data_IF_468147101914
#
_entry.id   IF_468147101914
#
_cell.length_a   1.000
_cell.length_b   1.000
_cell.length_c   1.000
_cell.angle_alpha   90.00
_cell.angle_beta   90.00
_cell.angle_gamma   90.00
#
_symmetry.space_group_name_H-M   'P 1'
#
loop_
_entity.id
_entity.type
_entity.pdbx_description
1 polymer ?
#
# COMPACT_ATOMS: atom_id res chain seq x y z
N UNK A 1 0.41 -1.46 1.15
CA UNK A 1 1.08 -0.59 1.77
C UNK A 1 1.02 -0.64 3.80
N UNK A 2 0.08 -0.55 4.00
CA UNK A 2 0.04 -0.91 5.55
C UNK A 2 0.47 -2.42 6.04
N UNK A 3 0.94 -3.36 5.16
CA UNK A 3 1.62 -4.21 5.40
C UNK A 3 2.97 -4.21 5.82
N UNK A 4 3.47 -3.09 4.69
CA UNK A 4 4.99 -2.37 4.64
C UNK A 4 5.23 -1.42 5.64
N UNK A 5 4.31 -0.80 6.49
CA UNK A 5 4.61 0.06 7.51
C UNK A 5 4.18 -0.78 8.58
N UNK A 6 3.90 -1.73 8.80
CA UNK A 6 3.44 -2.21 10.03
C UNK A 6 2.16 -2.01 10.61
N UNK A 7 1.13 -1.28 10.44
CA UNK A 7 0.13 -0.99 10.67
C UNK A 7 -1.28 -2.18 10.33
N UNK A 8 -1.51 -2.49 11.80
CA UNK A 8 -2.26 -3.43 11.77
C UNK A 8 -4.00 -3.24 11.48
N UNK A 9 -3.85 -1.28 12.35
CA UNK A 9 -5.53 -0.99 11.79
C UNK A 9 -5.77 -0.81 10.57
N UNK A 10 -4.81 -0.34 10.01
CA UNK A 10 -5.09 0.16 8.86
C UNK A 10 -4.94 -1.46 7.47
N UNK A 11 -4.72 -2.32 7.66
CA UNK A 11 -4.29 -3.51 7.37
C UNK A 11 -5.59 -4.35 7.63
N UNK A 12 -5.81 -3.95 8.77
CA UNK A 12 -7.13 -4.83 9.41
C UNK A 12 -8.85 -4.42 8.57
N UNK A 13 -8.79 -3.06 8.36
CA UNK A 13 -9.62 -1.71 7.78
C UNK A 13 -9.76 -2.41 6.25
N UNK A 14 -8.34 -2.74 6.19
CA UNK A 14 -8.21 -2.86 3.86
C UNK A 14 -9.01 -4.30 3.78
N UNK A 15 -8.98 -5.39 4.69
CA UNK A 15 -9.16 -6.37 4.47
C UNK A 15 -10.98 -6.26 4.97
N UNK A 16 -11.22 -5.82 5.71
CA UNK A 16 -12.72 -5.63 6.17
C UNK A 16 -13.70 -5.11 4.50
N UNK A 17 -12.96 -4.17 4.47
CA UNK A 17 -13.54 -3.10 3.44
C UNK A 17 -13.58 -3.89 1.85
N UNK A 18 -12.23 -4.38 1.70
CA UNK A 18 -12.13 -5.40 0.65
C UNK A 18 -13.14 -6.46 0.59
N UNK A 19 -13.42 -6.90 1.05
CA UNK A 19 -14.46 -7.80 1.16
C UNK A 19 -15.54 -7.86 1.18
N UNK A 20 -15.93 -6.58 1.61
CA UNK A 20 -17.04 -5.94 1.27
C UNK A 20 -17.37 -5.59 -0.11
N UNK A 21 -16.06 -5.04 -0.57
CA UNK A 21 -16.51 -5.17 -2.10
C UNK A 21 -16.28 -6.16 -2.81
N UNK A 22 -16.07 -7.41 -2.64
CA UNK A 22 -16.19 -8.61 -3.19
C UNK A 22 -14.33 -9.36 -3.47
N UNK A 23 -13.54 -8.37 -3.18
CA UNK A 23 -11.99 -8.82 -2.92
C UNK A 23 -12.25 -10.02 -2.83
N UNK A 24 -11.17 -10.89 -3.18
CA UNK A 24 -11.40 -12.67 -2.39
C UNK A 24 -9.85 -12.53 -1.34
N UNK A 25 -10.39 -13.67 -0.64
CA UNK A 25 -8.90 -13.89 0.33
C UNK A 25 -7.67 -13.75 -0.44
N UNK A 26 -8.03 -14.43 -1.36
CA UNK A 26 -6.39 -14.71 -2.19
C UNK A 26 -6.11 -13.60 -2.86
N UNK A 27 -6.99 -12.82 -3.25
CA UNK A 27 -6.63 -11.53 -4.14
C UNK A 27 -5.96 -10.10 -2.74
N UNK A 28 -6.50 -10.24 -1.63
CA UNK A 28 -5.72 -10.05 -0.86
C UNK A 28 -4.57 -10.25 0.01
N UNK A 29 -4.08 -11.14 0.33
CA UNK A 29 -2.89 -12.12 0.09
C UNK A 29 -1.98 -11.87 -0.68
N UNK A 30 -2.29 -11.27 -1.96
CA UNK A 30 -1.04 -11.29 -2.92
C UNK A 30 -0.95 -9.78 -3.22
N UNK A 31 -2.03 -8.86 -2.54
CA UNK A 31 -1.92 -7.74 -2.63
C UNK A 31 -1.44 -6.75 -1.64
N UNK A 32 -1.59 -7.58 -0.19
CA UNK A 32 -1.16 -7.43 0.81
C UNK A 32 0.51 -6.94 1.16
N UNK A 33 1.02 -8.04 -0.35
CA UNK A 33 2.53 -7.97 -0.51
C UNK A 33 2.63 -7.28 -1.53
N UNK A 34 2.26 -6.76 -1.75
CA UNK A 34 2.60 -5.60 -3.44
C UNK A 34 2.56 -6.46 -4.75
N UNK A 35 1.91 -7.00 -4.50
CA UNK A 35 1.64 -8.37 -5.27
C UNK A 35 0.27 -8.13 -6.17
N UNK A 36 0.20 -9.10 -7.75
CA UNK A 36 -1.64 -8.54 -8.51
C UNK A 36 -1.11 -9.79 -9.79
N UNK A 37 -2.19 -10.66 -10.00
CA UNK A 37 -2.65 -11.43 -11.00
C UNK A 37 -2.74 -10.47 -12.35
N UNK A 38 -3.21 -9.03 -12.22
CA UNK A 38 -3.57 -8.12 -13.06
C UNK A 38 -1.87 -7.33 -13.26
N UNK A 39 -1.73 -7.29 -14.62
CA UNK A 39 -0.01 -6.80 -14.72
C UNK A 39 -0.27 -5.23 -14.03
N UNK A 40 -1.01 -4.65 -14.85
CA UNK A 40 -1.38 -2.95 -14.86
C UNK A 40 -1.26 -2.72 -13.04
N UNK A 41 -1.81 -3.60 -12.21
CA UNK A 41 -2.21 -3.26 -10.65
C UNK A 41 -1.25 -3.96 -10.27
N UNK A 42 -0.59 -4.54 -10.82
CA UNK A 42 0.98 -5.09 -10.09
C UNK A 42 2.26 -3.74 -10.24
N UNK A 43 2.28 -3.59 -11.62
CA UNK A 43 2.66 -2.04 -11.60
C UNK A 43 2.89 -1.22 -10.77
N UNK A 44 1.36 -0.61 -10.80
CA UNK A 44 1.24 0.26 -9.57
C UNK A 44 1.57 -0.11 -8.14
N UNK A 45 0.84 -1.70 -7.79
CA UNK A 45 1.50 -1.55 -6.25
C UNK A 45 3.05 -1.84 -5.75
N UNK A 46 4.03 -1.95 -6.99
CA UNK A 46 5.46 -2.36 -7.06
C UNK A 46 5.78 -0.74 -6.88
N UNK A 47 5.15 0.37 -7.86
CA UNK A 47 5.61 1.80 -7.56
C UNK A 47 5.23 2.28 -6.36
N UNK A 48 3.88 1.65 -5.64
CA UNK A 48 3.64 2.23 -4.03
C UNK A 48 4.94 1.80 -3.52
N UNK A 49 4.90 0.32 -3.62
CA UNK A 49 6.30 0.04 -2.66
C UNK A 49 7.43 0.56 -2.61
N UNK A 50 7.54 1.07 -3.35
CA UNK A 50 8.89 2.13 -3.91
C UNK A 50 8.93 3.67 -3.24
N UNK A 51 8.11 4.11 -3.79
CA UNK A 51 7.41 5.26 -3.03
C UNK A 51 7.51 5.28 -1.71
N UNK A 52 7.21 3.71 -0.96
CA UNK A 52 7.35 4.13 0.59
C UNK A 52 8.25 3.33 1.04
N UNK A 53 9.35 2.95 0.46
CA UNK A 53 10.55 2.32 0.98
C UNK A 53 11.39 3.13 1.01
N UNK A 54 11.50 4.17 -0.45
CA UNK A 54 12.73 5.49 -0.44
C UNK A 54 12.14 6.97 -0.21
N UNK A 55 10.91 6.86 0.24
CA UNK A 55 10.36 8.34 1.09
C UNK A 55 10.09 8.56 -0.16
N UNK A 56 9.44 8.73 -0.76
CA UNK A 56 9.04 9.50 -2.25
C UNK A 56 9.85 9.21 -3.44
N UNK A 57 11.42 9.09 -2.98
CA UNK A 57 12.43 8.96 -4.37
C UNK A 57 12.30 7.89 -5.41
N UNK A 58 11.39 8.28 -5.85
CA UNK A 58 11.05 7.34 -7.21
C UNK A 58 12.23 8.04 -8.47
N UNK A 59 12.98 7.36 -8.85
CA UNK A 59 13.66 7.13 -10.50
C UNK A 59 12.70 7.54 -11.68
N UNK A 60 12.77 8.38 -12.50
CA UNK A 60 11.91 8.35 -14.05
C UNK A 60 11.83 7.33 -14.51
N UNK A 61 12.78 6.42 -14.46
CA UNK A 61 12.46 4.47 -15.11
C UNK A 61 11.15 4.20 -14.23
N UNK A 62 10.96 4.24 -13.21
CA UNK A 62 9.82 4.03 -11.93
C UNK A 62 8.23 4.82 -12.77
N UNK A 63 8.84 5.78 -13.12
CA UNK A 63 7.32 6.39 -13.51
C UNK A 63 7.32 6.21 -15.22
N UNK A 64 8.38 5.83 -15.70
CA UNK A 64 8.26 5.58 -17.10
C UNK A 64 7.49 3.80 -17.10
N UNK A 65 7.71 3.19 -16.27
CA UNK A 65 7.48 1.56 -16.20
C UNK A 65 5.48 1.84 -16.06
N UNK A 66 5.33 2.72 -15.47
CA UNK A 66 3.70 2.81 -15.21
C UNK A 66 2.96 3.07 -16.00
N UNK A 67 3.80 4.38 -17.76
CA UNK A 67 3.29 4.42 -18.67
C UNK A 67 3.20 3.34 -19.23
N UNK A 68 4.00 2.21 -19.31
CA UNK A 68 4.68 1.48 -20.38
C UNK A 68 3.22 0.23 -19.70
N UNK A 69 3.00 -0.12 -18.93
CA UNK A 69 1.88 -0.61 -18.14
C UNK A 69 0.34 -0.14 -18.57
N UNK A 70 0.78 1.10 -19.45
CA UNK A 70 -0.71 1.61 -19.66
C UNK A 70 -1.63 2.99 -19.10
N UNK A 71 -0.63 3.09 -18.01
CA UNK A 71 -1.05 4.20 -16.70
C UNK A 71 -0.94 5.79 -17.12
N UNK A 72 -1.87 6.85 -18.12
CA UNK A 72 -1.96 8.34 -18.32
C UNK A 72 -1.42 9.15 -17.06
N UNK A 73 -1.08 10.20 -17.54
CA UNK A 73 -0.49 11.10 -16.43
C UNK A 73 -1.67 11.72 -15.27
N UNK A 74 -2.52 11.21 -15.90
CA UNK A 74 -3.71 12.01 -14.92
C UNK A 74 -3.77 10.67 -13.64
N UNK A 75 -3.94 9.26 -14.12
CA UNK A 75 -3.78 8.25 -13.42
C UNK A 75 -2.71 8.20 -12.40
N UNK A 76 -1.44 8.26 -12.82
CA UNK A 76 -0.54 8.37 -12.03
C UNK A 76 -0.16 9.52 -10.98
N UNK A 77 -1.11 11.25 -11.31
CA UNK A 77 -1.25 11.81 -10.26
C UNK A 77 -2.27 11.36 -9.13
N UNK A 78 -3.55 10.75 -9.98
CA UNK A 78 -4.50 10.05 -9.01
C UNK A 78 -3.43 9.13 -7.78
N UNK A 79 -2.23 7.86 -8.45
CA UNK A 79 -1.70 7.40 -7.57
C UNK A 79 -0.89 7.70 -6.58
N UNK A 80 -0.25 8.73 -7.17
CA UNK A 80 0.58 9.19 -6.36
C UNK A 80 -0.44 10.33 -4.61
N UNK A 81 -1.27 10.47 -5.39
CA UNK A 81 -2.29 11.28 -4.16
C UNK A 81 -3.19 9.90 -3.54
N UNK A 82 -3.50 9.00 -3.92
CA UNK A 82 -4.34 7.62 -3.09
C UNK A 82 -2.83 7.19 -2.35
N UNK A 83 -1.56 7.19 -2.65
CA UNK A 83 -0.64 6.53 -2.05
C UNK A 83 -0.34 7.44 -0.66
N UNK A 84 -0.31 9.01 -1.01
CA UNK A 84 -0.10 9.91 -0.30
C UNK A 84 -1.03 10.00 1.49
N UNK A 85 -2.69 9.72 0.56
CA UNK A 85 -3.42 9.52 1.56
C UNK A 85 -3.28 8.57 2.64
N UNK A 86 -2.66 7.28 2.30
CA UNK A 86 -2.69 6.08 2.81
C UNK A 86 -1.54 6.15 3.58
N UNK A 87 -0.24 6.83 3.07
CA UNK A 87 0.60 7.19 4.51
C UNK A 87 0.04 7.65 5.37
N UNK A 88 -0.54 9.09 4.88
CA UNK A 88 -1.20 9.92 5.71
C UNK A 88 -2.02 8.43 7.01
N UNK A 89 -2.79 8.23 6.44
CA UNK A 89 -3.93 7.54 7.69
C UNK A 89 -3.38 5.98 8.27
N UNK A 90 -2.21 5.64 7.29
CA UNK A 90 -1.07 4.72 8.56
C UNK A 90 -0.30 5.18 9.52
N UNK A 91 0.21 5.89 9.15
CA UNK A 91 0.88 7.23 10.15
C UNK A 91 0.24 7.68 11.55
N UNK A 92 -0.57 8.39 11.18
CA UNK A 92 -2.20 8.63 12.25
C UNK A 92 -2.34 7.82 13.09
N UNK A 93 -3.19 6.35 12.22
CA UNK A 93 -3.48 5.47 13.04
C UNK A 93 -2.32 4.47 14.25
N UNK A 94 -1.07 4.34 13.66
CA UNK A 94 0.17 4.36 14.32
C UNK A 94 0.29 5.32 15.23
N UNK A 95 0.54 6.01 15.23
CA UNK A 95 1.21 7.43 16.14
C UNK A 95 0.32 7.83 17.45
N UNK A 96 -1.16 7.21 17.09
CA UNK A 96 -2.56 7.06 18.19
C UNK A 96 -2.64 5.73 18.54
N UNK A 97 -1.92 4.86 18.11
CA UNK A 97 -2.30 3.72 18.83
C UNK A 97 -4.00 3.04 18.61
N UNK A 98 -4.42 3.40 17.35
CA UNK A 98 -5.48 3.27 17.28
C UNK A 98 -5.94 2.07 17.47
N UNK A 99 -7.44 1.68 18.64
CA UNK A 99 -7.93 0.38 18.82
C UNK A 99 -8.46 -0.58 17.55
N UNK A 100 -8.05 -1.44 17.46
CA UNK A 100 -8.81 -2.12 16.38
C UNK A 100 -10.27 -2.56 16.19
N UNK A 101 -11.19 -2.08 15.62
CA UNK A 101 -12.50 -2.48 15.80
C UNK A 101 -12.72 -3.13 14.43
N UNK A 102 -11.94 -3.75 13.64
CA UNK A 102 -11.97 -4.94 12.63
C UNK A 102 -11.68 -6.53 12.91
N UNK A 103 -12.07 -7.00 12.22
CA UNK A 103 -11.54 -8.77 12.26
C UNK A 103 -10.07 -7.95 12.59
N UNK A 104 -9.46 -9.21 13.34
CA UNK A 104 -7.66 -8.77 13.34
C UNK A 104 -6.63 -9.23 11.84
N UNK A 105 -6.35 -8.48 11.31
CA UNK A 105 -5.16 -9.22 10.50
C UNK A 105 -3.90 -8.46 10.96
N UNK A 106 -3.12 -9.90 11.16
CA UNK A 106 -1.48 -9.43 12.01
C UNK A 106 -0.60 -9.24 10.79
N UNK A 107 0.10 -8.08 10.90
CA UNK A 107 1.43 -7.96 10.02
C UNK A 107 2.74 -8.67 9.69
N UNK A 108 2.82 -9.17 8.65
CA UNK A 108 4.39 -10.34 8.43
C UNK A 108 5.08 -9.66 7.36
N UNK A 109 6.42 -9.76 8.52
CA UNK A 109 7.68 -8.75 8.08
C UNK A 109 7.34 -7.39 7.55
N UNK A 110 6.65 -6.57 8.07
CA UNK A 110 6.95 -4.77 7.64
C UNK A 110 8.24 -4.55 7.45
N UNK A 111 8.51 -3.21 7.08
CA UNK A 111 10.03 -2.73 6.93
C UNK A 111 10.59 -2.59 7.82
N UNK A 112 11.96 -2.54 8.17
CA UNK A 112 12.32 -2.18 9.52
C UNK A 112 12.54 -0.89 9.82
N UNK A 113 11.40 -0.61 11.53
CA UNK A 113 11.61 1.11 12.23
C UNK A 113 13.44 1.22 11.96
N UNK A 114 13.12 2.58 11.44
CA UNK A 114 14.18 3.28 11.55
C UNK A 114 14.76 3.22 13.02
N UNK A 115 16.21 2.93 12.74
CA UNK A 115 17.05 2.75 13.90
C UNK A 115 16.58 4.13 14.91
N UNK A 116 16.15 4.29 15.69
CA UNK A 116 16.37 5.52 16.77
C UNK A 116 17.58 5.87 16.85
N UNK A 117 18.35 7.00 16.65
CA UNK A 117 19.39 8.25 16.29
C UNK A 117 19.02 8.30 17.61
#
# INVERSE_FOLDING_TARGET
MAQLLGCEYMLSVAAAVGTREGLSSEEFEVARNAESHDPKIAQALRFAKRMVENHGHVEASEVAALHEAGYGDEEIVELIGAIALNLFRNYFNLAVQTEIDFPLIRVTEPLPKAAAR
#
